data_IF_670542717395
#
_entry.id   IF_670542717395
#
_cell.length_a   1.000
_cell.length_b   1.000
_cell.length_c   1.000
_cell.angle_alpha   90.00
_cell.angle_beta   90.00
_cell.angle_gamma   90.00
#
_symmetry.space_group_name_H-M   'P 1'
#
loop_
_entity.id
_entity.type
_entity.pdbx_description
1 polymer ?
#
# COMPACT_ATOMS: atom_id res chain seq x y z
N UNK A 1 9.59 7.06 6.55
CA UNK A 1 9.50 5.94 5.16
C UNK A 1 8.42 5.70 4.35
N UNK A 2 8.26 4.85 3.30
CA UNK A 2 6.72 4.58 2.89
C UNK A 2 6.38 3.36 2.78
N UNK A 3 5.02 3.29 3.26
CA UNK A 3 4.59 1.55 3.27
C UNK A 3 3.54 1.50 2.56
N UNK A 4 3.27 -0.06 1.89
CA UNK A 4 2.34 -0.18 0.77
C UNK A 4 1.25 -1.15 0.36
N UNK A 5 0.08 -1.18 0.53
CA UNK A 5 -0.10 -2.37 0.37
C UNK A 5 -0.25 -2.79 -1.07
N UNK A 6 0.11 -3.67 -1.60
CA UNK A 6 0.15 -4.39 -2.92
C UNK A 6 -0.76 -5.75 -3.33
N UNK A 7 -1.33 -5.43 -4.46
CA UNK A 7 -2.14 -6.59 -5.07
C UNK A 7 -1.95 -7.01 -6.16
N UNK A 8 -1.89 -8.50 -6.52
CA UNK A 8 -1.46 -8.50 -8.31
C UNK A 8 -2.13 -8.69 -8.90
N UNK A 9 -1.76 -7.43 -10.12
CA UNK A 9 -2.69 -7.69 -11.23
C UNK A 9 -2.99 -8.85 -11.93
N UNK A 10 -4.73 -8.44 -12.26
CA UNK A 10 -5.12 -10.16 -12.96
C UNK A 10 -5.70 -10.59 -12.48
N UNK A 11 -6.46 -10.93 -10.86
CA UNK A 11 -7.11 -10.73 -10.28
C UNK A 11 -8.48 -9.93 -10.56
N UNK A 12 -9.56 -10.55 -10.99
CA UNK A 12 -11.29 -9.57 -10.87
C UNK A 12 -10.63 -8.89 -9.43
N UNK A 13 -10.91 -9.29 -8.47
CA UNK A 13 -10.80 -8.99 -7.63
C UNK A 13 -9.60 -8.09 -6.62
N UNK A 14 -9.01 -7.63 -7.47
CA UNK A 14 -7.49 -6.75 -7.07
C UNK A 14 -7.94 -5.49 -6.59
N UNK A 15 -9.43 -4.98 -7.34
CA UNK A 15 -9.50 -3.59 -6.87
C UNK A 15 -10.49 -3.28 -5.97
N UNK A 16 -11.13 -4.42 -5.97
CA UNK A 16 -12.51 -4.45 -4.68
C UNK A 16 -11.57 -4.88 -3.58
N UNK A 17 -10.29 -5.64 -3.62
CA UNK A 17 -9.37 -5.94 -2.29
C UNK A 17 -9.03 -4.69 -1.81
N UNK A 18 -8.49 -3.59 -2.57
CA UNK A 18 -7.80 -2.76 -2.11
C UNK A 18 -9.00 -1.65 -1.76
N UNK A 19 -10.15 -1.57 -2.25
CA UNK A 19 -11.41 -1.13 -1.92
C UNK A 19 -11.72 -0.91 -0.54
N UNK A 20 -11.87 -2.22 -0.37
CA UNK A 20 -12.05 -2.85 0.87
C UNK A 20 -10.91 -2.58 1.98
N UNK A 21 -9.77 -2.89 1.35
CA UNK A 21 -8.59 -2.44 2.54
C UNK A 21 -8.50 -1.12 3.62
N UNK A 22 -8.81 -0.27 1.99
CA UNK A 22 -9.16 1.40 2.27
C UNK A 22 -10.37 1.78 2.83
N UNK A 23 -11.46 0.73 2.98
CA UNK A 23 -12.45 1.48 3.65
C UNK A 23 -12.49 0.56 4.86
N UNK A 24 -11.61 -0.38 5.43
CA UNK A 24 -11.41 -0.92 6.56
C UNK A 24 -10.34 0.03 7.61
N UNK A 25 -9.30 0.84 6.78
CA UNK A 25 -8.36 1.59 7.40
C UNK A 25 -9.06 2.96 7.51
N UNK A 26 -9.95 3.33 7.00
CA UNK A 26 -11.09 4.67 7.26
C UNK A 26 -11.77 4.35 8.29
N UNK A 27 -12.53 3.00 8.82
CA UNK A 27 -12.95 2.74 9.98
C UNK A 27 -12.04 2.88 11.00
N UNK A 28 -10.68 2.44 11.27
CA UNK A 28 -10.35 3.24 12.10
C UNK A 28 -9.19 1.26 12.78
N UNK A 29 -9.31 0.63 11.56
CA UNK A 29 -8.13 -0.63 11.54
C UNK A 29 -6.86 -0.03 11.13
N UNK A 30 -6.29 -0.61 11.94
CA UNK A 30 -4.30 -0.56 12.47
C UNK A 30 -3.96 -0.50 10.73
N UNK A 31 -3.45 0.03 10.31
CA UNK A 31 -2.51 -0.43 8.85
C UNK A 31 -1.68 -1.41 9.14
N UNK A 32 -0.79 -1.77 9.97
CA UNK A 32 -0.63 -3.43 10.33
C UNK A 32 -1.80 -4.46 10.01
N UNK A 33 -2.29 -4.42 10.48
CA UNK A 33 -3.52 -5.49 10.22
C UNK A 33 -4.22 -5.61 8.78
N UNK A 34 -4.59 -4.04 8.29
CA UNK A 34 -4.62 -3.85 6.66
C UNK A 34 -3.40 -4.55 6.03
N UNK A 35 -2.40 -4.73 5.74
CA UNK A 35 -1.28 -4.90 4.98
C UNK A 35 -1.49 -6.68 5.07
N UNK A 36 -1.51 -6.85 6.54
CA UNK A 36 -1.34 -8.15 6.43
C UNK A 36 -2.77 -9.34 5.79
N UNK A 37 -3.65 -8.35 5.93
CA UNK A 37 -5.03 -9.27 5.60
C UNK A 37 -5.11 -8.62 4.35
N UNK A 38 -4.76 -7.92 3.78
CA UNK A 38 -4.75 -7.28 2.05
C UNK A 38 -3.63 -7.19 1.22
N UNK A 39 -2.35 -7.23 1.95
CA UNK A 39 -1.04 -7.27 1.03
C UNK A 39 -0.74 -8.66 0.32
N UNK A 40 -0.55 -8.60 -0.82
CA UNK A 40 -0.40 -10.17 -1.42
C UNK A 40 1.46 -9.95 -1.96
N UNK A 41 2.03 -8.38 -1.13
CA UNK A 41 3.35 -8.83 -1.15
C UNK A 41 3.93 -9.21 0.43
N UNK A 42 4.24 -10.85 0.48
CA UNK A 42 4.47 -11.24 2.20
C UNK A 42 5.87 -10.52 2.38
N UNK A 43 6.39 -10.13 1.22
CA UNK A 43 8.34 -9.66 2.14
C UNK A 43 8.25 -8.45 2.24
N UNK A 44 7.50 -7.58 2.39
CA UNK A 44 7.22 -5.99 2.96
C UNK A 44 5.87 -6.07 3.90
N UNK A 45 4.86 -7.36 3.75
CA UNK A 45 3.86 -7.29 4.59
C UNK A 45 4.31 -7.61 5.71
N UNK A 46 5.27 -8.59 6.34
CA UNK A 46 5.90 -9.04 8.14
C UNK A 46 6.47 -7.55 8.09
N UNK A 47 6.98 -6.83 7.94
CA UNK A 47 7.73 -5.20 7.74
C UNK A 47 6.29 -3.95 7.85
N UNK A 48 4.98 -4.68 8.07
CA UNK A 48 4.19 -3.54 7.63
C UNK A 48 3.85 -2.72 6.62
N UNK A 49 4.42 -3.31 5.32
CA UNK A 49 4.51 -2.89 4.17
C UNK A 49 5.59 -1.97 3.83
N UNK A 50 6.17 -1.78 4.92
CA UNK A 50 7.48 -0.87 4.45
C UNK A 50 8.34 -0.96 3.27
N UNK A 51 8.45 -0.69 2.41
CA UNK A 51 9.38 -0.42 1.42
C UNK A 51 10.40 0.54 0.99
N UNK A 52 10.67 1.59 2.21
CA UNK A 52 11.33 2.12 2.50
C UNK A 52 11.62 3.26 1.69
N UNK A 53 12.86 3.68 0.82
CA UNK A 53 12.85 5.22 0.24
C UNK A 53 12.35 5.38 -1.19
N UNK A 54 11.47 5.62 -0.91
CA UNK A 54 11.22 5.47 -2.94
C UNK A 54 11.68 6.29 -3.82
N UNK A 55 11.96 5.99 -5.35
CA UNK A 55 13.26 6.98 -6.04
C UNK A 55 12.46 6.63 -7.67
N UNK A 56 12.41 7.49 -8.49
CA UNK A 56 12.09 7.02 -9.95
C UNK A 56 13.34 6.44 -10.24
N UNK A 57 13.02 5.12 -10.94
CA UNK A 57 13.90 4.46 -11.44
C UNK A 57 13.68 2.93 -10.77
N UNK A 58 13.11 3.08 -9.63
CA UNK A 58 13.03 1.50 -9.07
C UNK A 58 11.39 0.98 -9.19
N UNK A 59 10.68 1.82 -9.56
CA UNK A 59 9.25 1.73 -9.12
C UNK A 59 8.40 2.54 -10.48
N UNK A 60 7.34 2.23 -10.96
CA UNK A 60 6.65 2.62 -11.73
C UNK A 60 6.47 4.36 -11.46
N UNK A 61 6.55 5.21 -12.66
CA UNK A 61 6.77 6.29 -12.29
C UNK A 61 5.09 6.81 -11.57
N UNK A 62 4.26 6.58 -12.11
CA UNK A 62 2.90 6.80 -11.58
C UNK A 62 2.55 6.18 -10.17
N UNK A 63 3.10 5.22 -9.77
CA UNK A 63 3.29 5.32 -8.39
C UNK A 63 4.23 5.97 -7.35
N UNK A 64 5.21 6.15 -7.94
CA UNK A 64 6.24 7.33 -7.67
C UNK A 64 5.77 8.81 -7.22
N UNK A 65 4.78 8.79 -8.15
CA UNK A 65 4.44 10.58 -8.65
C UNK A 65 3.27 10.76 -7.36
N UNK A 66 2.78 9.67 -7.31
CA UNK A 66 1.77 9.68 -6.54
C UNK A 66 1.87 9.33 -5.05
N UNK A 67 2.73 8.67 -4.69
CA UNK A 67 4.03 8.82 -3.11
C UNK A 67 4.12 9.98 -2.89
N UNK A 68 4.74 10.77 -4.05
CA UNK A 68 5.34 12.07 -4.02
C UNK A 68 4.75 13.03 -3.69
N UNK A 69 3.27 13.07 -4.29
CA UNK A 69 1.70 14.14 -4.12
C UNK A 69 1.30 13.87 -2.52
N UNK A 70 1.70 12.97 -1.84
CA UNK A 70 1.02 12.74 -0.33
C UNK A 70 1.92 13.40 0.34
N UNK A 71 0.92 14.24 0.92
CA UNK A 71 1.40 15.14 2.20
C UNK A 71 1.95 14.54 3.38
N UNK A 72 3.04 14.30 3.95
CA UNK A 72 3.44 13.97 4.98
C UNK A 72 3.24 14.62 6.02
N UNK A 73 1.97 15.57 6.50
CA UNK A 73 1.68 15.67 7.67
C UNK A 73 0.22 15.26 7.76
N UNK A 74 -0.04 14.49 6.94
CA UNK A 74 -1.34 13.28 7.13
C UNK A 74 -1.07 12.21 7.57
N UNK A 75 -0.19 11.97 8.88
CA UNK A 75 -0.48 10.51 9.57
C UNK A 75 -1.70 10.50 10.35
#
# INVERSE_FOLDING_TARGET
>A
EVSHIFTRAGALESKEKIENAYSKLNQGTSWAEAVLQFSDDNLSASNGGKIGWINYGRYRNDFVDSVMALDPAKE
#
